data_IF_527848655401
#
_entry.id   IF_527848655401
#
_cell.length_a   1.000
_cell.length_b   1.000
_cell.length_c   1.000
_cell.angle_alpha   90.00
_cell.angle_beta   90.00
_cell.angle_gamma   90.00
#
_symmetry.space_group_name_H-M   'P 1'
#
loop_
_entity.id
_entity.type
_entity.pdbx_description
1 polymer ?
#
# COMPACT_ATOMS: atom_id res chain seq x y z
N UNK A 1 -20.20 -2.38 5.38
CA UNK A 1 -20.90 -2.29 4.26
C UNK A 1 -21.00 -3.52 3.08
N UNK A 2 -20.42 -4.46 2.67
CA UNK A 2 -20.27 -5.67 1.93
C UNK A 2 -21.70 -6.38 2.37
N UNK A 3 -22.16 -6.86 3.62
CA UNK A 3 -23.24 -7.18 3.92
C UNK A 3 -25.05 -6.75 3.43
N UNK A 4 -24.17 -5.22 3.53
CA UNK A 4 -25.99 -4.15 2.74
C UNK A 4 -25.76 -3.91 2.08
N UNK A 5 -24.67 -4.21 0.92
CA UNK A 5 -24.96 -3.90 -0.39
C UNK A 5 -25.35 -5.29 -0.75
N UNK A 6 -25.29 -6.68 -0.41
CA UNK A 6 -25.08 -8.02 -0.96
C UNK A 6 -26.75 -8.20 -0.47
N UNK A 7 -27.30 -7.91 1.06
CA UNK A 7 -28.82 -7.57 1.26
C UNK A 7 -29.80 -6.69 0.38
N UNK A 8 -28.97 -5.41 -0.37
CA UNK A 8 -29.53 -4.70 -1.53
C UNK A 8 -29.89 -4.99 -2.89
N UNK A 9 -28.95 -6.37 -3.18
CA UNK A 9 -29.12 -7.06 -4.19
C UNK A 9 -27.72 -6.95 -5.24
N UNK A 10 -26.66 -6.31 -4.60
CA UNK A 10 -25.63 -5.90 -5.60
C UNK A 10 -24.85 -7.29 -5.39
N UNK A 11 -24.59 -7.45 -6.46
CA UNK A 11 -23.31 -8.55 -6.43
C UNK A 11 -22.17 -7.52 -5.71
N UNK A 12 -21.38 -7.89 -4.98
CA UNK A 12 -19.89 -7.05 -4.11
C UNK A 12 -18.72 -8.40 -4.87
N UNK A 13 -17.97 -7.68 -5.43
CA UNK A 13 -16.38 -7.61 -5.59
C UNK A 13 -16.00 -7.33 -4.64
N UNK A 14 -14.89 -7.58 -3.20
CA UNK A 14 -14.63 -6.80 -2.32
C UNK A 14 -13.12 -7.73 -2.11
N UNK A 15 -12.36 -6.57 -2.62
CA UNK A 15 -10.75 -7.63 -2.98
C UNK A 15 -10.34 -6.64 -1.55
N UNK A 16 -9.15 -7.44 -0.61
CA UNK A 16 -8.44 -6.88 0.60
C UNK A 16 -6.68 -7.69 0.05
N UNK A 17 -6.14 -6.41 0.83
CA UNK A 17 -4.63 -6.78 0.57
C UNK A 17 -4.26 -7.16 1.58
N UNK A 18 -2.72 -8.44 1.61
CA UNK A 18 -1.92 -8.01 2.82
C UNK A 18 -0.46 -6.98 2.48
N UNK A 19 0.02 -6.61 3.36
CA UNK A 19 0.98 -5.68 2.57
C UNK A 19 1.68 -7.02 3.47
N UNK A 20 2.94 -7.48 2.65
CA UNK A 20 3.32 -9.13 3.05
C UNK A 20 4.81 -8.77 3.04
N UNK A 21 5.52 -7.43 2.61
CA UNK A 21 6.89 -6.92 2.63
C UNK A 21 6.62 -5.18 2.53
N UNK A 22 7.30 -4.98 3.35
CA UNK A 22 7.78 -3.27 4.10
C UNK A 22 9.06 -3.08 4.98
N UNK A 23 9.58 -2.56 5.58
CA UNK A 23 10.34 -2.20 6.27
C UNK A 23 10.11 -2.84 7.55
N UNK A 24 8.79 -2.58 8.26
CA UNK A 24 8.07 -3.18 9.46
C UNK A 24 8.08 -4.34 9.49
N UNK A 25 7.69 -5.49 8.34
CA UNK A 25 7.71 -6.65 8.09
C UNK A 25 8.93 -7.36 8.51
N UNK A 26 10.31 -6.73 7.76
CA UNK A 26 11.72 -7.06 7.54
C UNK A 26 12.19 -6.74 8.95
N UNK A 27 11.40 -5.96 9.22
CA UNK A 27 12.21 -5.64 11.23
C UNK A 27 11.42 -6.42 12.21
N UNK A 28 10.68 -7.09 11.91
CA UNK A 28 9.64 -7.35 12.51
C UNK A 28 10.43 -9.43 12.52
N UNK A 29 10.79 -9.85 11.09
CA UNK A 29 11.04 -10.82 11.17
C UNK A 29 12.65 -10.61 10.99
N UNK A 30 13.56 -10.20 11.49
CA UNK A 30 14.54 -9.77 11.59
C UNK A 30 14.84 -10.04 13.37
N UNK A 31 13.87 -9.65 14.26
CA UNK A 31 13.58 -9.65 15.22
C UNK A 31 13.69 -10.76 15.92
N UNK A 32 12.78 -11.63 15.11
CA UNK A 32 12.16 -12.92 15.45
C UNK A 32 13.11 -13.96 14.92
N UNK A 33 14.15 -13.54 14.28
CA UNK A 33 15.21 -14.91 13.68
C UNK A 33 14.33 -15.61 12.62
N UNK A 34 13.51 -15.07 11.46
CA UNK A 34 12.56 -16.14 10.81
C UNK A 34 12.64 -15.02 9.49
N UNK A 35 12.19 -15.91 7.98
CA UNK A 35 11.89 -15.51 6.90
C UNK A 35 10.94 -14.54 7.24
N UNK A 36 10.83 -13.51 6.23
CA UNK A 36 10.03 -12.41 6.58
C UNK A 36 8.62 -12.91 5.92
N UNK A 37 8.17 -13.72 4.84
CA UNK A 37 7.31 -14.39 4.27
C UNK A 37 7.03 -14.96 5.42
N UNK A 38 7.82 -16.15 6.04
CA UNK A 38 6.81 -17.08 7.65
C UNK A 38 6.28 -15.94 8.49
N UNK A 39 7.39 -14.53 8.73
CA UNK A 39 6.87 -14.05 9.44
C UNK A 39 5.55 -13.04 9.44
N UNK A 40 4.95 -12.69 8.10
CA UNK A 40 3.66 -12.44 7.54
C UNK A 40 2.58 -13.41 7.71
N UNK A 41 2.75 -14.23 7.18
CA UNK A 41 1.87 -15.51 7.01
C UNK A 41 1.65 -15.89 8.41
N UNK A 42 2.52 -15.84 9.42
CA UNK A 42 1.55 -16.00 10.75
C UNK A 42 1.10 -15.02 11.02
N UNK A 43 1.14 -13.83 10.84
CA UNK A 43 -0.10 -12.71 11.39
C UNK A 43 -1.26 -12.51 10.21
N UNK A 44 -0.45 -12.73 8.92
CA UNK A 44 -2.03 -13.86 8.11
C UNK A 44 -3.17 -14.36 8.24
N UNK A 45 -2.66 -15.13 8.94
CA UNK A 45 -3.35 -16.70 9.45
C UNK A 45 -4.06 -15.84 10.98
N UNK A 46 -3.50 -15.44 11.66
CA UNK A 46 -4.08 -15.00 12.78
C UNK A 46 -5.20 -14.03 12.77
N UNK A 47 -5.26 -13.34 11.65
CA UNK A 47 -5.96 -12.07 11.40
C UNK A 47 -7.07 -12.56 10.39
N UNK A 48 -6.88 -13.45 9.85
CA UNK A 48 -8.12 -13.97 9.41
C UNK A 48 -9.00 -15.07 10.56
N UNK A 49 -7.94 -15.49 11.32
CA UNK A 49 -9.05 -16.00 12.30
C UNK A 49 -9.48 -15.53 13.44
N UNK A 50 -9.40 -14.29 13.27
CA UNK A 50 -9.72 -13.05 14.32
C UNK A 50 -11.45 -12.69 13.57
N UNK A 51 -10.69 -12.29 12.52
CA UNK A 51 -11.65 -11.57 11.68
C UNK A 51 -13.23 -12.65 11.45
N UNK A 52 -13.17 -13.89 11.56
CA UNK A 52 -13.95 -14.84 11.53
C UNK A 52 -14.52 -15.15 12.81
N UNK A 53 -14.08 -15.02 13.83
CA UNK A 53 -14.18 -15.08 15.35
C UNK A 53 -15.17 -13.76 16.02
N UNK A 54 -15.20 -12.35 14.98
CA UNK A 54 -15.60 -11.59 14.78
C UNK A 54 -16.87 -11.80 13.85
N UNK A 55 -17.03 -12.78 13.45
CA UNK A 55 -18.00 -13.02 12.06
C UNK A 55 -18.01 -11.82 11.61
N UNK A 56 -16.84 -11.30 10.78
CA UNK A 56 -16.60 -10.70 9.96
C UNK A 56 -17.12 -11.20 8.34
N UNK A 57 -17.57 -11.12 7.61
CA UNK A 57 -18.08 -11.74 6.19
C UNK A 57 -16.55 -11.51 5.79
N UNK A 58 -15.86 -12.50 4.58
CA UNK A 58 -14.83 -12.75 4.03
C UNK A 58 -14.67 -11.56 2.98
N UNK A 59 -13.76 -11.17 2.39
CA UNK A 59 -13.36 -10.65 1.41
C UNK A 59 -13.22 -11.36 0.00
N UNK A 60 -13.73 -10.83 -0.80
CA UNK A 60 -14.36 -12.37 -2.11
C UNK A 60 -12.83 -12.41 -2.51
N UNK A 61 -11.71 -12.00 -2.46
CA UNK A 61 -10.55 -12.28 -2.63
C UNK A 61 -9.37 -11.58 -1.77
N UNK A 62 -8.25 -12.48 -1.20
CA UNK A 62 -7.23 -11.88 -0.70
C UNK A 62 -6.40 -11.48 -1.72
N UNK A 63 -5.48 -10.74 -1.38
CA UNK A 63 -4.27 -10.55 -2.42
C UNK A 63 -3.38 -10.17 -1.58
N UNK A 64 -1.68 -10.61 -2.31
CA UNK A 64 -0.41 -10.07 -1.37
C UNK A 64 0.51 -9.44 -2.01
N UNK A 65 0.98 -8.29 -1.22
CA UNK A 65 2.01 -6.98 -1.65
C UNK A 65 3.40 -8.31 -2.70
N UNK A 66 3.63 -9.53 -2.19
CA UNK A 66 4.91 -10.38 -2.96
C UNK A 66 4.39 -11.05 -4.11
N UNK A 67 2.87 -11.24 -4.22
CA UNK A 67 2.23 -12.32 -5.34
C UNK A 67 2.17 -11.32 -6.50
N UNK A 68 2.64 -10.15 -6.42
CA UNK A 68 2.10 -9.03 -7.46
C UNK A 68 3.54 -8.10 -8.15
N UNK A 69 4.65 -8.61 -7.08
CA UNK A 69 5.68 -7.58 -7.83
C UNK A 69 6.11 -7.80 -9.03
N UNK A 70 5.76 -8.46 -9.97
CA UNK A 70 6.48 -8.10 -11.03
C UNK A 70 5.30 -7.47 -11.77
N UNK A 71 3.94 -7.21 -11.62
CA UNK A 71 2.65 -6.15 -11.86
C UNK A 71 3.03 -5.07 -11.51
N UNK A 72 3.46 -5.15 -10.51
CA UNK A 72 4.36 -3.81 -9.63
C UNK A 72 5.42 -3.28 -10.91
N UNK A 73 6.27 -3.40 -10.74
CA UNK A 73 7.65 -3.33 -11.87
C UNK A 73 6.96 -3.05 -13.46
N UNK A 74 5.91 -3.67 -13.55
CA UNK A 74 5.60 -4.04 -14.97
C UNK A 74 4.94 -2.36 -15.12
N UNK A 75 3.48 -1.72 -14.09
CA UNK A 75 3.31 -0.14 -14.16
C UNK A 75 4.10 1.15 -13.84
N UNK A 76 5.05 0.75 -12.78
CA UNK A 76 6.27 1.54 -12.74
C UNK A 76 6.96 1.54 -14.11
N UNK A 77 7.18 0.98 -14.79
CA UNK A 77 7.89 1.14 -16.16
C UNK A 77 7.06 1.86 -16.89
N UNK A 78 5.29 1.51 -17.20
CA UNK A 78 4.87 2.38 -17.58
C UNK A 78 4.71 4.12 -17.11
N UNK A 79 4.73 3.94 -15.98
CA UNK A 79 4.79 5.56 -15.73
C UNK A 79 6.22 6.38 -15.72
N UNK A 80 6.86 5.39 -15.93
CA UNK A 80 8.25 6.07 -16.32
C UNK A 80 8.29 6.08 -17.77
N UNK A 81 8.03 5.25 -18.59
CA UNK A 81 7.87 5.31 -20.13
C UNK A 81 6.94 6.52 -20.40
N UNK A 82 6.06 7.21 -19.07
CA UNK A 82 5.25 8.21 -19.47
C UNK A 82 5.88 9.55 -19.34
N UNK A 83 7.11 9.31 -18.36
CA UNK A 83 7.30 10.79 -17.94
C UNK A 83 6.46 11.00 -16.67
N UNK A 84 5.58 10.17 -16.14
CA UNK A 84 4.72 10.40 -14.82
C UNK A 84 5.60 9.89 -13.51
N UNK A 85 6.68 9.02 -13.71
CA UNK A 85 7.98 8.76 -12.71
C UNK A 85 9.09 9.45 -13.31
N UNK A 86 10.37 9.68 -12.38
CA UNK A 86 11.97 9.61 -12.59
C UNK A 86 12.39 8.77 -11.42
N UNK A 87 13.42 8.45 -11.96
CA UNK A 87 14.50 7.40 -11.23
C UNK A 87 15.89 8.58 -10.87
N UNK A 88 16.13 8.30 -9.62
CA UNK A 88 17.20 8.83 -8.64
C UNK A 88 18.12 7.71 -8.25
N UNK A 89 19.28 7.91 -7.69
CA UNK A 89 19.98 7.03 -7.15
C UNK A 89 19.60 6.26 -5.95
N UNK A 90 18.24 6.54 -5.43
CA UNK A 90 17.71 5.57 -4.26
C UNK A 90 16.40 5.20 -4.55
N UNK A 91 15.93 5.28 -6.12
CA UNK A 91 14.80 4.80 -6.62
C UNK A 91 13.83 4.95 -7.64
N UNK A 92 12.70 4.81 -7.17
CA UNK A 92 11.55 4.98 -8.37
C UNK A 92 10.45 6.41 -7.43
N UNK A 93 10.80 7.73 -8.28
CA UNK A 93 9.42 8.25 -7.15
C UNK A 93 8.76 9.07 -8.73
N UNK A 94 7.58 9.26 -8.42
CA UNK A 94 6.05 9.62 -8.61
C UNK A 94 6.36 10.93 -9.11
N UNK A 95 5.85 11.40 -9.98
CA UNK A 95 5.83 12.96 -10.28
C UNK A 95 4.20 13.46 -9.90
N UNK A 96 4.28 14.18 -8.88
CA UNK A 96 3.17 14.63 -8.33
C UNK A 96 2.78 16.05 -8.66
N UNK A 97 1.83 16.09 -9.34
CA UNK A 97 0.31 17.69 -10.18
C UNK A 97 -0.14 18.24 -8.71
N UNK A 98 0.55 19.30 -8.09
CA UNK A 98 0.15 20.04 -7.33
C UNK A 98 -1.84 20.02 -7.12
N UNK A 99 -1.57 20.34 -8.41
CA UNK A 99 -2.95 20.70 -8.99
C UNK A 99 -4.58 20.07 -8.74
N UNK A 100 -3.73 18.33 -8.92
CA UNK A 100 -4.62 17.10 -8.05
C UNK A 100 -4.46 16.29 -7.34
N UNK A 101 -3.11 16.77 -6.40
CA UNK A 101 -2.66 15.84 -5.58
C UNK A 101 -3.61 16.49 -3.90
N UNK A 102 -3.94 16.09 -3.01
CA UNK A 102 -4.32 16.29 -1.64
C UNK A 102 -6.22 16.61 -1.77
N UNK A 103 -6.67 16.56 -3.38
CA UNK A 103 -8.08 16.59 -3.72
C UNK A 103 -8.84 15.68 -2.63
N UNK A 104 -8.62 14.25 -2.05
CA UNK A 104 -9.36 13.86 -1.42
C UNK A 104 -9.22 13.75 -0.17
N UNK A 105 -8.21 14.37 0.23
CA UNK A 105 -8.28 15.13 1.47
C UNK A 105 -8.81 16.29 2.06
N UNK A 106 -8.91 16.83 0.88
CA UNK A 106 -9.93 18.20 0.96
C UNK A 106 -8.47 19.43 1.56
N UNK A 107 -7.78 18.87 1.59
CA UNK A 107 -6.53 20.07 2.05
C UNK A 107 -5.43 20.66 0.57
N UNK A 108 -5.29 22.26 0.48
CA UNK A 108 -4.01 22.21 -0.20
C UNK A 108 -2.69 21.97 0.35
N UNK A 109 -2.00 21.35 -0.81
CA UNK A 109 -0.69 20.95 -0.56
C UNK A 109 0.45 21.71 0.01
N UNK A 110 -0.05 22.77 -0.89
CA UNK A 110 1.18 23.98 -0.57
C UNK A 110 0.65 24.78 0.63
N UNK A 111 -0.74 24.43 1.55
CA UNK A 111 -0.10 24.43 2.55
C UNK A 111 0.03 23.68 3.73
N UNK A 112 0.05 22.33 3.45
CA UNK A 112 -0.06 21.63 4.31
C UNK A 112 1.05 20.59 3.98
N UNK A 113 2.10 21.01 3.28
CA UNK A 113 3.64 20.60 2.83
C UNK A 113 4.66 21.11 4.49
N UNK A 114 4.26 22.18 5.38
CA UNK A 114 4.82 22.47 6.39
C UNK A 114 5.47 21.61 7.19
N UNK A 115 6.78 21.47 7.02
CA UNK A 115 8.09 20.96 8.01
C UNK A 115 7.98 19.25 7.38
N UNK A 116 8.79 19.71 5.83
CA UNK A 116 9.25 18.01 5.79
C UNK A 116 9.99 17.44 7.69
N UNK A 117 9.62 16.42 8.04
CA UNK A 117 9.98 15.64 9.46
C UNK A 117 11.69 15.56 9.07
N UNK A 118 12.15 16.46 10.22
CA UNK A 118 13.76 16.27 9.79
C UNK A 118 14.00 14.58 10.16
N UNK A 119 13.60 14.12 10.66
CA UNK A 119 13.40 12.31 10.88
C UNK A 119 13.82 11.39 9.61
N UNK A 120 13.37 11.97 8.70
CA UNK A 120 12.89 11.02 7.17
C UNK A 120 13.79 12.10 6.02
N UNK A 121 14.91 11.62 5.82
CA UNK A 121 15.40 12.41 4.48
C UNK A 121 14.38 11.95 3.62
N UNK A 122 13.92 12.35 2.58
CA UNK A 122 13.25 12.03 1.75
C UNK A 122 14.13 11.85 0.52
N UNK A 123 15.27 12.15 0.50
CA UNK A 123 15.83 11.47 -1.03
C UNK A 123 15.81 13.03 -1.78
N UNK A 124 16.16 13.24 -3.22
CA UNK A 124 16.09 14.13 -4.15
C UNK A 124 15.16 13.53 -4.76
N UNK A 125 13.94 14.05 -4.00
CA UNK A 125 12.89 14.19 -4.62
C UNK A 125 12.47 15.64 -5.34
N UNK A 126 12.37 15.49 -6.59
CA UNK A 126 11.88 16.73 -7.45
C UNK A 126 10.69 17.15 -6.85
N UNK A 127 10.83 17.86 -6.14
CA UNK A 127 9.41 19.05 -5.87
C UNK A 127 9.26 20.06 -7.16
N UNK A 128 8.31 20.33 -7.29
CA UNK A 128 7.75 21.27 -8.83
C UNK A 128 8.28 22.42 -8.56
#
# INVERSE_FOLDING_TARGET
MKRWLEYRGHEVTHIQNFTDVSDETALGASKEGIDELKFTRKYENEFLDKMKLLSNTPATKYTRASDFVRQIAEETKKLLDADEAYQTEEGIFLRIKQEEHGKLLGVDLEESLVEGTSEVDPGPKESP
#
